data_IF_596779713715
#
_entry.id   IF_596779713715
#
_cell.length_a   1.000
_cell.length_b   1.000
_cell.length_c   1.000
_cell.angle_alpha   90.00
_cell.angle_beta   90.00
_cell.angle_gamma   90.00
#
_symmetry.space_group_name_H-M   'P 1'
#
loop_
_entity.id
_entity.type
_entity.pdbx_description
1 polymer ?
#
# COMPACT_ATOMS: atom_id res chain seq x y z
N UNK A 1 -3.02 3.66 -52.79
CA UNK A 1 -4.26 2.59 -52.08
C UNK A 1 -4.98 3.49 -51.54
N UNK A 2 -6.53 3.65 -52.07
CA UNK A 2 -7.70 4.04 -51.41
C UNK A 2 -8.48 3.67 -50.31
N UNK A 3 -8.82 3.93 -49.53
CA UNK A 3 -9.77 3.42 -48.10
C UNK A 3 -10.77 4.24 -48.87
N UNK A 4 -12.50 3.03 -48.75
CA UNK A 4 -13.31 3.95 -49.03
C UNK A 4 -14.10 4.41 -47.58
N UNK A 5 -14.83 5.00 -47.67
CA UNK A 5 -15.72 5.80 -46.27
C UNK A 5 -16.45 4.45 -45.32
N UNK A 6 -16.86 3.59 -46.09
CA UNK A 6 -17.47 2.86 -45.60
C UNK A 6 -16.84 1.85 -45.08
N UNK A 7 -15.57 1.27 -45.54
CA UNK A 7 -14.36 0.77 -44.72
C UNK A 7 -13.60 1.12 -43.85
N UNK A 8 -13.85 2.83 -43.50
CA UNK A 8 -13.53 3.38 -42.17
C UNK A 8 -14.71 3.40 -40.94
N UNK A 9 -16.05 3.38 -41.22
CA UNK A 9 -16.84 3.37 -40.87
C UNK A 9 -17.02 1.71 -39.89
N UNK A 10 -17.18 0.98 -40.63
CA UNK A 10 -16.88 -0.90 -40.58
C UNK A 10 -15.78 -0.65 -40.04
N UNK A 11 -14.47 -0.44 -39.86
CA UNK A 11 -13.39 -0.27 -38.73
C UNK A 11 -13.67 0.21 -37.80
N UNK A 12 -14.13 1.05 -37.35
CA UNK A 12 -14.67 1.91 -36.06
C UNK A 12 -15.84 1.19 -35.39
N UNK A 13 -17.00 0.88 -35.97
CA UNK A 13 -17.75 0.25 -35.39
C UNK A 13 -17.25 -1.61 -34.93
N UNK A 14 -16.37 -1.65 -35.58
CA UNK A 14 -15.58 -3.23 -34.92
C UNK A 14 -14.61 -2.94 -33.85
N UNK A 15 -14.19 -2.11 -33.67
CA UNK A 15 -13.25 -1.30 -33.13
C UNK A 15 -13.59 -1.05 -31.48
N UNK A 16 -15.12 -0.29 -31.66
CA UNK A 16 -15.95 -0.16 -30.75
C UNK A 16 -16.67 -1.12 -30.16
N UNK A 17 -16.76 -2.31 -31.13
CA UNK A 17 -17.48 -3.57 -30.27
C UNK A 17 -16.88 -4.39 -29.85
N UNK A 18 -15.62 -4.50 -30.15
CA UNK A 18 -14.26 -5.34 -29.58
C UNK A 18 -14.43 -5.23 -27.77
N UNK A 19 -14.64 -4.54 -27.34
CA UNK A 19 -14.35 -4.30 -26.01
C UNK A 19 -13.36 -4.18 -25.22
N UNK A 20 -11.90 -4.02 -26.39
CA UNK A 20 -11.36 -4.46 -25.91
C UNK A 20 -10.34 -2.78 -24.95
N UNK A 21 -9.46 -3.26 -24.30
CA UNK A 21 -8.73 -1.99 -23.43
C UNK A 21 -7.88 -1.44 -24.85
N UNK A 22 -7.62 -0.36 -24.85
CA UNK A 22 -6.79 0.46 -25.68
C UNK A 22 -5.83 0.56 -24.95
N UNK A 23 -4.36 0.36 -25.68
CA UNK A 23 -3.26 0.45 -25.44
C UNK A 23 -2.56 1.18 -24.25
N UNK A 24 -3.49 2.56 -24.75
CA UNK A 24 -2.80 3.28 -23.40
C UNK A 24 -3.35 3.08 -21.97
N UNK A 25 -4.94 2.08 -21.77
CA UNK A 25 -5.47 1.21 -20.37
C UNK A 25 -4.94 0.29 -20.09
N UNK A 26 -4.12 -0.71 -21.40
CA UNK A 26 -3.37 -1.78 -20.92
C UNK A 26 -2.03 -1.14 -20.60
N UNK A 27 -1.22 -0.03 -21.05
CA UNK A 27 -0.61 0.08 -20.43
C UNK A 27 -0.67 0.86 -19.06
N UNK A 28 -1.44 1.77 -18.31
CA UNK A 28 -2.24 2.09 -17.22
C UNK A 28 -2.33 1.25 -16.07
N UNK A 29 -2.98 -0.22 -16.71
CA UNK A 29 -3.51 -1.08 -15.64
C UNK A 29 -1.74 -1.78 -15.39
N UNK A 30 -1.08 -1.81 -16.30
CA UNK A 30 0.41 -2.83 -15.77
C UNK A 30 1.09 -1.82 -14.78
N UNK A 31 1.11 -0.66 -15.01
CA UNK A 31 1.86 0.29 -14.32
C UNK A 31 1.10 0.48 -12.59
N UNK A 32 -0.55 0.11 -12.72
CA UNK A 32 -1.18 0.14 -11.61
C UNK A 32 -0.70 -1.08 -10.65
N UNK A 33 -0.28 -2.45 -11.00
CA UNK A 33 0.44 -3.50 -10.88
C UNK A 33 1.57 -3.67 -10.39
N UNK A 34 2.48 -2.96 -11.22
CA UNK A 34 3.82 -2.77 -10.56
C UNK A 34 4.07 -1.81 -9.30
N UNK A 35 3.08 -0.85 -9.33
CA UNK A 35 3.09 0.04 -8.12
C UNK A 35 2.38 -0.78 -7.24
N UNK A 36 1.77 -1.46 -7.58
CA UNK A 36 1.10 -2.13 -6.03
C UNK A 36 2.01 -3.24 -5.42
N UNK A 37 2.73 -3.98 -6.39
CA UNK A 37 3.99 -4.96 -6.23
C UNK A 37 5.07 -4.11 -5.31
N UNK A 38 5.41 -2.82 -5.90
CA UNK A 38 6.96 -2.14 -5.34
C UNK A 38 6.10 -1.45 -3.95
N UNK A 39 5.00 -0.87 -3.81
CA UNK A 39 4.26 -0.89 -2.65
C UNK A 39 4.19 -1.80 -1.54
N UNK A 40 4.22 -2.92 -1.94
CA UNK A 40 4.13 -4.04 -1.12
C UNK A 40 5.24 -4.42 -0.24
N UNK A 41 6.70 -4.38 -1.26
CA UNK A 41 7.85 -4.69 -1.45
C UNK A 41 8.46 -3.33 -0.23
N UNK A 42 8.10 -2.00 -0.20
CA UNK A 42 8.37 -0.73 0.57
C UNK A 42 7.59 -1.56 1.76
N UNK A 43 6.63 -1.76 2.33
CA UNK A 43 5.98 -2.70 3.62
C UNK A 43 7.48 -3.79 4.35
N UNK A 44 7.56 -4.41 3.60
CA UNK A 44 8.82 -5.44 3.93
C UNK A 44 9.45 -4.95 4.40
N UNK A 45 10.38 -3.63 3.71
CA UNK A 45 11.64 -2.86 3.90
C UNK A 45 11.24 -2.47 5.10
N UNK A 46 9.81 -1.30 5.25
CA UNK A 46 9.94 -0.63 6.27
C UNK A 46 10.10 -1.55 7.98
N UNK A 47 9.66 -2.63 7.82
CA UNK A 47 9.41 -3.98 8.78
C UNK A 47 10.72 -3.95 9.07
N UNK A 48 11.66 -4.28 8.39
CA UNK A 48 13.45 -4.43 8.02
C UNK A 48 13.95 -3.47 8.73
N UNK A 49 13.74 -2.24 8.37
CA UNK A 49 13.94 -0.66 8.84
C UNK A 49 13.66 -0.69 10.89
N UNK A 50 12.44 -0.57 10.69
CA UNK A 50 11.85 -0.64 12.19
C UNK A 50 12.07 -1.88 13.22
N UNK A 51 12.91 -2.47 12.32
CA UNK A 51 13.72 -3.80 13.63
C UNK A 51 15.42 -3.38 13.78
N UNK A 52 16.07 -2.63 12.72
CA UNK A 52 17.11 -1.71 13.11
C UNK A 52 17.03 -0.73 13.73
N UNK A 53 15.94 -0.24 14.16
CA UNK A 53 15.80 1.05 15.22
C UNK A 53 14.91 0.83 16.33
N UNK A 54 14.74 -0.30 16.74
CA UNK A 54 14.74 -1.41 17.84
C UNK A 54 15.60 -1.77 18.51
N UNK A 55 17.04 -2.30 17.26
CA UNK A 55 18.56 -2.68 17.92
C UNK A 55 19.21 -1.22 18.08
N UNK A 56 19.10 -0.35 17.56
CA UNK A 56 19.38 1.02 18.15
C UNK A 56 18.96 1.71 19.71
N UNK A 57 17.25 1.59 19.19
CA UNK A 57 17.08 2.23 20.79
C UNK A 57 16.68 1.23 21.82
N UNK A 58 17.24 0.04 21.54
CA UNK A 58 17.40 -0.68 22.78
C UNK A 58 19.41 -1.01 23.39
N UNK A 59 20.15 -0.49 22.61
CA UNK A 59 21.35 -0.57 22.54
C UNK A 59 22.33 0.98 23.15
N UNK A 60 23.56 0.45 23.71
CA UNK A 60 23.91 2.28 23.84
C UNK A 60 25.02 2.28 22.81
N UNK A 61 25.47 1.98 21.55
CA UNK A 61 25.72 2.04 20.25
C UNK A 61 26.71 1.14 19.59
N UNK A 62 27.84 0.97 19.19
CA UNK A 62 28.50 -0.07 18.52
C UNK A 62 29.72 0.15 19.32
N UNK A 63 30.14 -0.25 19.63
CA UNK A 63 31.99 -0.95 20.52
C UNK A 63 32.52 -0.76 19.43
N UNK A 64 34.28 0.16 19.79
CA UNK A 64 35.36 -0.30 18.76
C UNK A 64 35.18 0.91 17.53
N UNK A 65 33.92 0.68 16.84
CA UNK A 65 33.75 1.93 16.43
C UNK A 65 35.57 2.79 15.41
N UNK A 66 35.69 3.83 17.00
CA UNK A 66 36.61 4.39 16.95
C UNK A 66 37.92 4.30 17.38
N UNK A 67 37.89 2.70 17.42
CA UNK A 67 39.72 2.12 17.37
C UNK A 67 39.83 2.41 18.73
N UNK A 68 39.41 3.05 19.72
CA UNK A 68 39.91 3.83 20.83
C UNK A 68 39.31 3.52 22.32
N UNK A 69 38.36 2.50 22.35
CA UNK A 69 37.50 1.53 23.20
C UNK A 69 36.18 2.17 23.55
N UNK A 70 36.27 3.29 23.05
CA UNK A 70 34.54 4.14 23.05
C UNK A 70 33.82 3.74 22.60
N UNK A 71 32.38 3.79 23.18
CA UNK A 71 31.12 3.12 21.95
C UNK A 71 30.60 4.39 21.49
N UNK A 72 30.44 4.23 19.92
CA UNK A 72 29.82 5.58 19.18
C UNK A 72 28.61 4.97 19.12
N UNK A 73 27.82 6.79 19.36
CA UNK A 73 26.52 6.44 19.26
C UNK A 73 25.76 6.26 18.07
N UNK A 74 24.51 5.68 17.66
CA UNK A 74 23.72 5.62 16.39
C UNK A 74 23.59 6.53 15.93
N UNK A 75 23.26 7.61 16.30
CA UNK A 75 23.33 8.79 15.81
C UNK A 75 24.37 9.68 15.17
N UNK A 76 25.68 9.24 15.19
CA UNK A 76 27.05 9.30 14.83
C UNK A 76 27.03 8.61 13.54
N UNK A 77 26.73 7.17 13.45
CA UNK A 77 27.09 5.59 12.63
C UNK A 77 26.15 6.05 11.15
N UNK A 78 25.21 5.81 11.98
CA UNK A 78 23.64 5.87 11.39
C UNK A 78 22.66 7.17 11.57
N UNK A 79 23.38 8.53 11.19
CA UNK A 79 22.10 9.63 11.26
C UNK A 79 20.44 9.09 10.71
N UNK A 80 20.98 8.77 9.35
CA UNK A 80 19.22 8.68 8.45
C UNK A 80 18.28 7.69 9.54
N UNK A 81 18.80 6.71 10.24
CA UNK A 81 17.86 5.99 11.09
C UNK A 81 16.83 6.60 11.45
N UNK A 82 16.76 7.45 12.34
CA UNK A 82 15.61 8.37 12.56
C UNK A 82 14.88 9.21 11.49
N UNK A 83 15.82 9.92 10.33
CA UNK A 83 14.48 10.48 9.53
C UNK A 83 13.81 9.90 8.00
N UNK A 84 14.23 8.43 8.21
CA UNK A 84 13.29 8.04 7.42
C UNK A 84 11.81 8.18 8.03
N UNK A 85 11.18 8.45 6.69
CA UNK A 85 9.98 8.68 6.65
C UNK A 85 9.17 8.56 5.30
N UNK A 86 8.37 7.54 5.20
CA UNK A 86 7.70 6.89 4.10
C UNK A 86 6.15 7.05 4.02
N UNK A 87 5.83 8.54 3.89
CA UNK A 87 4.24 8.84 3.50
C UNK A 87 3.60 8.19 2.43
N UNK A 88 3.78 7.95 1.23
CA UNK A 88 3.10 7.04 0.36
C UNK A 88 3.28 5.56 0.66
N UNK A 89 3.94 4.53 1.48
CA UNK A 89 3.92 3.64 1.50
C UNK A 89 2.96 3.10 2.96
N UNK A 90 2.87 4.49 3.96
CA UNK A 90 2.00 4.17 4.83
C UNK A 90 0.84 4.55 4.51
N UNK A 91 0.49 5.51 3.85
CA UNK A 91 -0.77 5.76 2.98
C UNK A 91 -1.29 4.31 2.50
N UNK A 92 -0.58 3.58 1.46
CA UNK A 92 -1.03 2.40 0.87
C UNK A 92 -1.18 1.36 1.95
N UNK A 93 -0.45 0.74 3.06
CA UNK A 93 -0.60 -0.18 4.15
C UNK A 93 -1.99 0.36 4.98
N UNK A 94 -2.12 1.43 5.12
CA UNK A 94 -3.72 1.84 6.03
C UNK A 94 -4.69 1.75 5.02
N UNK A 95 -4.32 2.02 3.57
CA UNK A 95 -5.38 1.56 2.72
C UNK A 95 -5.70 0.16 2.48
N UNK A 96 -4.74 -0.62 2.55
CA UNK A 96 -4.77 -2.11 2.82
C UNK A 96 -5.56 -2.83 4.17
N UNK A 97 -5.11 -2.31 5.07
CA UNK A 97 -5.44 -2.32 6.29
C UNK A 97 -7.41 -2.44 6.32
N UNK A 98 -7.33 -1.26 6.07
CA UNK A 98 -8.74 -0.37 5.92
C UNK A 98 -9.77 -1.63 4.79
N UNK A 99 -9.26 -1.54 3.85
CA UNK A 99 -9.68 -2.73 3.09
C UNK A 99 -9.85 -4.13 3.68
N UNK A 100 -9.40 -4.57 4.65
CA UNK A 100 -9.15 -6.08 5.24
C UNK A 100 -10.11 -5.87 6.32
N UNK A 101 -10.20 -4.53 6.76
CA UNK A 101 -11.22 -4.27 8.12
C UNK A 101 -12.89 -4.22 7.24
N UNK A 102 -12.76 -3.41 5.91
CA UNK A 102 -13.92 -3.42 5.00
C UNK A 102 -14.54 -5.11 4.90
N UNK A 103 -13.46 -5.92 4.51
CA UNK A 103 -14.43 -7.37 3.94
C UNK A 103 -14.79 -8.03 5.38
N UNK A 104 -14.05 -7.85 6.74
CA UNK A 104 -14.27 -8.38 8.03
C UNK A 104 -15.60 -7.63 7.78
N UNK A 105 -16.05 -6.55 7.92
CA UNK A 105 -17.57 -5.99 8.11
C UNK A 105 -18.49 -6.35 7.41
N UNK A 106 -18.09 -6.58 6.17
CA UNK A 106 -18.90 -7.05 4.77
C UNK A 106 -19.30 -8.47 5.56
N UNK A 107 -18.40 -9.63 5.83
CA UNK A 107 -18.57 -10.89 5.95
C UNK A 107 -19.58 -10.92 7.42
N UNK A 108 -19.40 -10.16 8.19
CA UNK A 108 -20.21 -10.23 9.70
C UNK A 108 -21.41 -9.97 9.05
N UNK A 109 -21.96 -8.67 8.32
CA UNK A 109 -23.44 -8.32 7.57
C UNK A 109 -23.83 -9.20 7.18
N UNK A 110 -22.80 -10.51 6.12
CA UNK A 110 -23.85 -11.58 5.30
C UNK A 110 -23.68 -12.62 6.23
N UNK A 111 -23.59 -12.41 7.18
CA UNK A 111 -23.65 -13.85 8.28
C UNK A 111 -24.12 -13.45 9.61
N UNK A 112 -25.28 -12.14 9.12
CA UNK A 112 -26.13 -11.84 10.99
C UNK A 112 -27.02 -12.79 10.42
N UNK A 113 -27.92 -13.31 11.17
CA UNK A 113 -28.91 -14.35 11.42
C UNK A 113 -30.34 -13.05 12.35
N UNK A 114 -30.09 -12.15 12.26
CA UNK A 114 -31.20 -11.50 12.99
C UNK A 114 -30.29 -10.97 14.25
N UNK A 115 -29.15 -10.82 15.07
CA UNK A 115 -28.48 -10.86 16.35
C UNK A 115 -27.78 -8.96 15.92
N UNK A 116 -28.19 -8.63 16.93
CA UNK A 116 -28.08 -7.19 17.10
C UNK A 116 -26.38 -7.03 17.00
N UNK A 117 -25.43 -7.90 18.08
CA UNK A 117 -24.23 -7.46 17.84
C UNK A 117 -23.12 -7.70 16.69
N UNK A 118 -23.48 -8.34 15.70
CA UNK A 118 -22.50 -8.46 14.60
C UNK A 118 -22.68 -6.95 13.72
N UNK A 119 -24.23 -6.75 13.73
CA UNK A 119 -24.13 -5.23 13.07
C UNK A 119 -23.30 -3.91 13.59
N UNK A 120 -23.67 -3.90 14.98
CA UNK A 120 -22.98 -3.65 16.01
C UNK A 120 -21.54 -3.68 15.58
N UNK A 121 -21.00 -4.25 15.60
CA UNK A 121 -18.88 -4.90 15.36
C UNK A 121 -19.09 -4.33 13.88
N UNK A 122 -19.68 -4.29 13.04
CA UNK A 122 -19.73 -4.17 11.69
C UNK A 122 -19.64 -2.81 11.10
N UNK A 123 -20.53 -2.15 12.22
CA UNK A 123 -20.47 -0.69 11.92
C UNK A 123 -18.96 0.23 12.56
N UNK A 124 -18.86 -0.17 13.61
CA UNK A 124 -17.24 -0.13 14.71
C UNK A 124 -16.31 -0.34 13.54
N UNK A 125 -16.05 -1.75 12.83
CA UNK A 125 -15.54 -1.74 11.76
C UNK A 125 -15.31 -0.87 10.72
N UNK A 126 -16.47 -0.48 9.98
CA UNK A 126 -16.17 0.66 9.01
C UNK A 126 -15.96 1.88 9.29
N UNK A 127 -16.09 2.26 10.52
CA UNK A 127 -15.63 3.46 10.91
C UNK A 127 -13.79 3.40 10.84
N UNK A 128 -13.41 2.13 11.86
CA UNK A 128 -12.06 2.32 12.21
C UNK A 128 -11.28 1.89 10.92
N UNK A 129 -11.88 1.66 9.67
CA UNK A 129 -11.24 1.74 8.73
C UNK A 129 -11.56 3.13 7.68
N UNK A 130 -12.15 3.56 8.36
CA UNK A 130 -12.03 5.12 7.79
C UNK A 130 -10.82 5.94 8.22
N UNK A 131 -11.15 6.03 9.93
CA UNK A 131 -9.74 6.18 10.90
C UNK A 131 -8.57 6.18 9.86
N UNK A 132 -8.38 4.31 9.59
CA UNK A 132 -6.79 4.17 9.47
C UNK A 132 -6.47 5.20 7.89
N UNK A 133 -7.28 5.55 7.14
CA UNK A 133 -7.16 6.19 5.92
C UNK A 133 -6.78 7.40 6.24
N UNK A 134 -8.10 7.91 7.24
CA UNK A 134 -7.38 9.31 7.88
C UNK A 134 -5.83 10.15 8.40
N UNK A 135 -6.21 8.82 9.17
CA UNK A 135 -5.07 8.70 10.10
C UNK A 135 -3.47 8.58 9.64
N UNK A 136 -3.14 7.87 8.31
CA UNK A 136 -2.07 8.08 7.31
C UNK A 136 -1.50 8.86 6.61
N UNK A 137 -0.62 10.34 7.09
CA UNK A 137 -0.69 11.45 6.64
C UNK A 137 0.93 11.30 5.88
#
# INVERSE_FOLDING_TARGET
MTITLQAVNELIASLESAGELSIKETKVMALAKAFKQLAAENVAIRETIEAVRGVADNSSGIAGWHLNGEIAQWSEILPEIDDIETPATDRIVAEAEARGVEKFAAHLRTNDNGKSVCKMIALGADDFAKQLREGAK
#
